data_IF_968041099311
#
_entry.id   IF_968041099311
#
_cell.length_a   1.000
_cell.length_b   1.000
_cell.length_c   1.000
_cell.angle_alpha   90.00
_cell.angle_beta   90.00
_cell.angle_gamma   90.00
#
_symmetry.space_group_name_H-M   'P 1'
#
loop_
_entity.id
_entity.type
_entity.pdbx_description
1 polymer ?
#
# COMPACT_ATOMS: atom_id res chain seq x y z
N UNK A 1 20.90 -5.85 -2.53
CA UNK A 1 20.38 -6.16 -2.89
C UNK A 1 18.48 -6.34 -3.20
N UNK A 2 17.87 -5.37 -4.12
CA UNK A 2 16.82 -5.05 -4.74
C UNK A 2 15.74 -4.59 -3.78
N UNK A 3 15.98 -4.31 -2.50
CA UNK A 3 15.43 -3.89 -1.44
C UNK A 3 15.64 -2.63 -0.66
N UNK A 4 14.55 -1.65 -0.41
CA UNK A 4 15.11 -0.51 0.70
C UNK A 4 14.95 -1.14 1.93
N UNK A 5 16.26 -1.06 2.93
CA UNK A 5 16.04 -1.41 4.50
C UNK A 5 14.81 -0.68 4.94
N UNK A 6 14.20 -1.17 5.84
CA UNK A 6 12.89 -0.95 6.86
C UNK A 6 13.89 0.14 7.56
N UNK A 7 14.74 0.30 8.34
CA UNK A 7 15.17 1.63 8.94
C UNK A 7 15.25 2.72 8.15
N UNK A 8 15.48 2.62 6.60
CA UNK A 8 15.19 4.30 6.17
C UNK A 8 13.49 4.52 6.04
N UNK A 9 12.31 3.89 6.27
CA UNK A 9 11.78 4.17 6.25
C UNK A 9 10.86 4.84 7.82
N UNK A 10 12.08 4.47 8.55
CA UNK A 10 11.58 4.92 10.47
C UNK A 10 12.55 6.35 10.57
N UNK A 11 13.45 6.50 9.62
CA UNK A 11 14.22 7.83 9.43
C UNK A 11 13.50 8.73 8.77
N UNK A 12 12.85 8.38 7.75
CA UNK A 12 11.67 9.11 6.73
C UNK A 12 10.81 9.41 7.84
N UNK A 13 10.19 8.61 8.45
CA UNK A 13 8.62 8.75 9.64
C UNK A 13 9.76 9.95 10.76
N UNK A 14 10.87 10.23 11.28
CA UNK A 14 11.40 11.04 12.35
C UNK A 14 11.72 12.17 11.56
N UNK A 15 12.31 12.36 10.35
CA UNK A 15 12.35 13.44 9.97
C UNK A 15 10.92 14.27 8.67
N UNK A 16 9.25 13.45 9.43
CA UNK A 16 8.49 14.18 8.45
C UNK A 16 8.30 14.07 7.55
N UNK A 17 8.89 12.80 6.52
CA UNK A 17 8.51 12.95 5.23
C UNK A 17 7.74 11.91 5.33
N UNK A 18 7.35 11.06 5.91
CA UNK A 18 5.88 10.18 5.61
C UNK A 18 4.44 10.91 6.91
N UNK A 19 3.19 10.56 5.70
CA UNK A 19 2.29 11.36 6.41
C UNK A 19 2.25 12.89 6.99
N UNK A 20 2.76 13.99 5.89
CA UNK A 20 3.12 14.91 6.27
C UNK A 20 1.02 15.58 5.63
N UNK A 21 0.33 14.69 5.40
CA UNK A 21 -0.72 15.62 4.95
C UNK A 21 -1.54 14.33 6.35
N UNK A 22 -1.64 13.35 6.88
CA UNK A 22 -2.17 13.02 7.58
C UNK A 22 -2.43 14.07 9.16
N UNK A 23 -4.02 14.20 9.64
CA UNK A 23 -4.30 15.19 10.66
C UNK A 23 -3.51 15.03 11.73
N UNK A 24 -2.93 16.14 12.61
CA UNK A 24 -2.08 16.30 13.47
C UNK A 24 -2.34 15.39 14.67
N UNK A 25 -3.47 15.09 15.24
CA UNK A 25 -4.01 14.26 16.24
C UNK A 25 -3.39 12.98 16.09
N UNK A 26 -3.29 12.10 14.46
CA UNK A 26 -2.28 10.47 14.34
C UNK A 26 -1.17 11.10 14.04
N UNK A 27 -0.64 12.00 14.68
CA UNK A 27 1.12 12.34 14.80
C UNK A 27 1.64 12.84 12.92
N UNK A 28 0.64 12.89 12.03
CA UNK A 28 0.85 14.05 10.78
C UNK A 28 1.21 15.02 10.76
N UNK A 29 1.63 15.50 9.68
CA UNK A 29 1.93 17.06 9.81
C UNK A 29 0.68 17.88 9.55
N UNK A 30 -0.47 17.70 9.50
CA UNK A 30 -2.16 17.95 8.64
C UNK A 30 -1.39 18.90 7.54
N UNK A 31 -0.98 18.51 6.54
CA UNK A 31 -0.37 19.37 5.64
C UNK A 31 -1.52 19.49 4.57
N UNK A 32 -2.26 20.41 4.53
CA UNK A 32 -3.56 19.95 2.59
C UNK A 32 -2.92 20.69 1.92
N UNK A 33 -1.25 20.04 1.39
CA UNK A 33 -0.70 21.12 0.04
C UNK A 33 -0.15 20.33 -0.59
N UNK A 34 -0.53 19.91 -2.24
CA UNK A 34 0.13 18.29 -2.83
C UNK A 34 1.50 19.21 -3.01
N UNK A 35 1.92 20.36 -3.04
CA UNK A 35 3.20 21.13 -3.47
C UNK A 35 4.40 20.53 -2.35
N UNK A 36 3.78 20.28 -1.24
CA UNK A 36 4.91 19.59 -0.21
C UNK A 36 5.52 18.17 -0.86
N UNK A 37 4.49 17.62 -1.41
CA UNK A 37 4.53 16.00 -2.10
C UNK A 37 5.46 16.05 -3.27
N UNK A 38 4.98 17.33 -4.02
CA UNK A 38 5.70 17.86 -5.56
C UNK A 38 6.84 17.94 -5.32
N UNK A 39 7.54 18.91 -4.12
CA UNK A 39 9.11 19.14 -3.32
C UNK A 39 9.83 17.72 -3.45
N UNK A 40 9.40 16.88 -2.34
CA UNK A 40 9.90 15.88 -1.87
C UNK A 40 10.39 15.09 -3.22
N UNK A 41 9.08 14.90 -4.23
CA UNK A 41 9.42 13.72 -5.40
C UNK A 41 10.65 14.61 -6.44
N UNK A 42 10.76 16.10 -6.42
CA UNK A 42 11.34 16.93 -6.97
C UNK A 42 13.01 16.35 -6.81
N UNK A 43 13.47 16.83 -5.22
CA UNK A 43 14.45 16.51 -4.76
C UNK A 43 14.85 14.91 -4.65
N UNK A 44 14.04 13.93 -4.57
CA UNK A 44 14.58 12.35 -4.58
C UNK A 44 14.93 11.99 -5.73
N UNK A 45 14.14 12.66 -7.19
CA UNK A 45 14.77 12.37 -8.36
C UNK A 45 16.17 13.14 -8.51
N UNK A 46 16.51 14.72 -7.98
CA UNK A 46 17.44 14.84 -8.26
C UNK A 46 18.87 14.39 -7.36
N UNK A 47 18.64 13.56 -6.76
CA UNK A 47 19.53 12.70 -5.81
C UNK A 47 19.14 11.27 -6.75
N UNK A 48 18.99 11.16 -7.12
CA UNK A 48 19.06 10.11 -7.88
C UNK A 48 18.78 8.81 -7.29
N UNK A 49 18.17 8.89 -6.34
CA UNK A 49 17.71 7.63 -5.18
C UNK A 49 16.05 7.20 -5.49
N UNK A 50 15.72 7.24 -6.47
CA UNK A 50 14.16 7.36 -6.82
C UNK A 50 13.92 6.00 -6.33
N UNK A 51 14.80 4.97 -6.68
CA UNK A 51 14.78 3.41 -6.79
C UNK A 51 14.38 3.11 -5.24
N UNK A 52 15.35 4.06 -4.29
CA UNK A 52 14.55 3.65 -2.80
C UNK A 52 13.02 4.20 -2.31
N UNK A 53 13.05 5.46 -2.85
CA UNK A 53 12.51 6.28 -2.18
C UNK A 53 10.93 6.41 -3.05
N UNK A 54 10.78 5.85 -4.42
CA UNK A 54 9.21 5.46 -5.15
C UNK A 54 8.22 4.74 -3.85
N UNK A 55 8.87 3.67 -3.19
CA UNK A 55 7.65 2.90 -2.33
C UNK A 55 7.20 4.05 -0.93
N UNK A 56 8.13 5.02 -0.49
CA UNK A 56 7.45 6.09 -0.05
C UNK A 56 6.21 7.05 -0.36
N UNK A 57 6.80 7.49 -1.66
CA UNK A 57 5.27 7.85 -3.17
C UNK A 57 4.17 7.78 -2.91
N UNK A 58 4.71 6.28 -3.15
CA UNK A 58 3.54 5.05 -3.19
C UNK A 58 2.36 5.42 -1.74
N UNK A 59 3.17 5.11 -0.36
CA UNK A 59 2.51 5.38 0.59
C UNK A 59 2.00 6.56 0.85
N UNK A 60 2.70 7.21 0.96
CA UNK A 60 2.10 9.25 1.08
C UNK A 60 0.98 9.46 0.57
N UNK A 61 1.15 8.76 -1.46
CA UNK A 61 0.18 9.73 -2.03
C UNK A 61 -0.48 9.23 -2.81
N UNK A 62 -0.58 8.04 -2.42
CA UNK A 62 -1.65 7.04 -3.89
C UNK A 62 -2.12 6.00 -2.22
N UNK A 63 -1.86 5.56 -0.98
CA UNK A 63 -1.98 4.51 -0.02
C UNK A 63 -3.26 5.21 1.05
N UNK A 64 -2.25 6.25 1.59
CA UNK A 64 -2.86 7.19 2.69
C UNK A 64 -3.82 7.48 2.90
N UNK A 65 -3.95 8.07 1.35
CA UNK A 65 -5.73 8.92 1.02
C UNK A 65 -6.80 8.49 0.97
N UNK A 66 -6.40 6.76 0.43
CA UNK A 66 -7.47 5.89 0.47
C UNK A 66 -8.02 5.52 2.57
N UNK A 67 -6.73 5.65 3.33
CA UNK A 67 -6.96 5.06 4.67
C UNK A 67 -7.99 6.38 5.19
N UNK A 68 -7.23 7.82 5.24
CA UNK A 68 -8.01 9.06 5.18
C UNK A 68 -9.34 8.97 4.92
N UNK A 69 -9.50 8.96 3.97
CA UNK A 69 -11.24 8.59 3.42
C UNK A 69 -11.91 7.71 3.41
N UNK A 70 -11.27 6.48 3.57
CA UNK A 70 -12.29 4.98 3.93
C UNK A 70 -12.44 4.79 5.40
N UNK A 71 -11.48 4.60 6.05
CA UNK A 71 -11.18 3.96 7.36
C UNK A 71 -12.38 4.96 8.36
N UNK A 72 -12.91 3.71 8.77
CA UNK A 72 -13.53 4.75 10.39
C UNK A 72 -12.07 4.93 11.29
N UNK A 73 -13.14 5.93 12.51
CA UNK A 73 -12.05 6.88 13.26
C UNK A 73 -11.29 5.67 14.24
N UNK A 74 -11.66 4.17 14.65
CA UNK A 74 -11.46 3.42 15.07
C UNK A 74 -9.97 2.33 14.24
N UNK A 75 -10.04 2.43 12.55
CA UNK A 75 -9.10 2.21 11.77
C UNK A 75 -8.06 3.06 11.82
N UNK A 76 -8.67 4.04 11.38
CA UNK A 76 -7.61 5.28 11.64
C UNK A 76 -6.60 5.18 12.75
N UNK A 77 -7.46 5.27 14.42
CA UNK A 77 -6.55 5.76 15.08
C UNK A 77 -5.99 3.72 15.20
N UNK A 78 -5.93 3.09 15.12
CA UNK A 78 -4.92 1.81 14.56
C UNK A 78 -3.87 1.93 14.03
N UNK A 79 -4.17 2.80 12.94
CA UNK A 79 -3.17 2.25 11.65
C UNK A 79 -2.62 3.47 11.17
N UNK A 80 -2.95 4.63 11.18
CA UNK A 80 -2.05 6.41 10.67
C UNK A 80 -0.89 6.39 11.56
N UNK A 81 -0.78 6.39 12.79
CA UNK A 81 -0.06 6.76 13.83
C UNK A 81 1.40 5.76 13.34
N UNK A 82 1.52 4.32 13.28
CA UNK A 82 2.28 3.79 12.58
C UNK A 82 2.67 3.86 11.58
N UNK A 83 1.68 4.23 10.12
CA UNK A 83 2.34 5.09 9.29
C UNK A 83 3.13 5.91 9.00
N UNK A 84 2.84 6.85 9.62
CA UNK A 84 3.32 8.01 10.01
C UNK A 84 5.14 8.35 10.79
N UNK A 85 5.19 6.93 11.69
CA UNK A 85 6.50 7.05 11.81
C UNK A 85 7.09 6.07 10.97
N UNK A 86 6.72 4.97 10.24
CA UNK A 86 7.19 4.29 9.11
C UNK A 86 7.32 2.65 9.98
N UNK A 87 6.91 2.69 10.91
CA UNK A 87 6.68 1.51 11.30
C UNK A 87 5.77 0.55 10.83
N UNK A 88 4.51 1.11 9.71
CA UNK A 88 3.96 0.61 8.86
C UNK A 88 4.21 0.89 7.66
N UNK A 89 3.99 0.11 6.67
CA UNK A 89 4.78 0.03 5.50
C UNK A 89 3.68 -0.25 4.71
N UNK A 90 3.11 0.41 3.54
CA UNK A 90 1.94 0.19 3.16
C UNK A 90 1.97 0.13 1.38
N UNK A 91 1.25 -1.20 0.92
CA UNK A 91 0.83 -1.32 -0.63
C UNK A 91 -0.49 -1.28 -0.81
N UNK A 92 -0.73 -1.15 -2.25
CA UNK A 92 -1.95 -1.55 -2.55
C UNK A 92 -1.86 -2.22 -3.71
N UNK A 93 -2.33 -3.43 -3.63
CA UNK A 93 -3.03 -4.79 -4.29
C UNK A 93 -4.03 -4.92 -5.49
N UNK A 94 -4.18 -4.37 -6.63
CA UNK A 94 -5.38 -3.80 -7.50
C UNK A 94 -4.52 -5.41 -8.66
N UNK A 95 -3.76 -5.01 -9.46
CA UNK A 95 -2.77 -5.71 -10.90
C UNK A 95 -3.19 -7.13 -9.94
N UNK A 96 -3.40 -7.94 -11.65
CA UNK A 96 -3.66 -9.42 -11.40
C UNK A 96 -3.21 -10.08 -13.25
N UNK A 97 -2.27 -11.32 -12.76
CA UNK A 97 -1.78 -11.65 -13.70
C UNK A 97 -2.60 -11.38 -15.45
N UNK A 98 -4.01 -11.43 -14.75
CA UNK A 98 -5.04 -11.41 -15.90
C UNK A 98 -6.30 -10.06 -15.81
N UNK A 99 -5.22 -9.36 -15.18
CA UNK A 99 -6.45 -8.39 -15.11
C UNK A 99 -5.22 -6.93 -14.48
N UNK A 100 -5.49 -5.43 -15.78
CA UNK A 100 -4.28 -4.28 -15.37
C UNK A 100 -5.58 -3.78 -15.64
N UNK A 101 -5.10 -2.79 -16.72
CA UNK A 101 -6.31 -1.60 -17.40
C UNK A 101 -7.68 -2.07 -17.39
N UNK A 102 -8.28 -3.61 -17.74
CA UNK A 102 -9.18 -4.20 -17.36
C UNK A 102 -9.51 -5.12 -15.64
N UNK A 103 -9.89 -3.66 -14.91
CA UNK A 103 -10.25 -4.04 -13.40
C UNK A 103 -11.84 -5.39 -13.24
N UNK A 104 -12.08 -5.28 -14.38
CA UNK A 104 -13.41 -5.98 -14.49
C UNK A 104 -13.08 -7.20 -14.21
N UNK A 105 -12.06 -7.54 -15.41
CA UNK A 105 -11.15 -8.70 -15.30
C UNK A 105 -10.82 -9.07 -14.24
N UNK A 106 -10.81 -8.95 -12.85
CA UNK A 106 -10.65 -9.03 -11.35
C UNK A 106 -11.02 -10.35 -11.37
N UNK A 107 -10.14 -11.10 -10.21
CA UNK A 107 -10.80 -13.09 -10.20
C UNK A 107 -10.38 -13.06 -8.62
N UNK A 108 -9.78 -12.19 -7.89
CA UNK A 108 -9.25 -11.70 -5.97
C UNK A 108 -10.88 -11.85 -5.72
N UNK A 109 -11.35 -12.63 -4.98
CA UNK A 109 -12.49 -12.70 -4.49
C UNK A 109 -12.29 -12.26 -2.92
N UNK A 110 -13.26 -11.81 -2.05
CA UNK A 110 -13.80 -11.20 -0.95
C UNK A 110 -15.05 -12.21 -0.38
N UNK A 111 -15.26 -13.31 0.36
CA UNK A 111 -16.63 -13.94 0.59
C UNK A 111 -16.77 -13.75 1.76
N UNK A 112 -17.96 -12.83 2.58
CA UNK A 112 -18.12 -13.03 3.93
C UNK A 112 -19.17 -14.16 4.87
N UNK A 113 -17.74 -15.09 5.73
CA UNK A 113 -18.19 -15.74 6.05
C UNK A 113 -18.07 -15.21 7.44
N UNK A 114 -19.66 -14.93 8.10
CA UNK A 114 -20.37 -14.63 9.67
C UNK A 114 -19.33 -13.36 9.86
N UNK A 115 -18.75 -12.98 10.49
CA UNK A 115 -17.90 -11.73 10.94
C UNK A 115 -16.77 -11.31 10.31
N UNK A 116 -16.15 -12.35 9.53
CA UNK A 116 -15.18 -12.21 9.16
C UNK A 116 -15.27 -12.73 7.33
N UNK A 117 -14.11 -12.19 6.39
CA UNK A 117 -13.94 -11.91 5.16
C UNK A 117 -12.74 -13.04 5.24
N UNK A 118 -12.70 -14.35 3.73
CA UNK A 118 -12.10 -14.88 3.12
C UNK A 118 -11.64 -14.64 1.96
N UNK A 119 -10.35 -14.36 1.65
CA UNK A 119 -9.78 -13.78 0.64
C UNK A 119 -9.42 -14.74 -0.04
N UNK A 120 -9.46 -14.94 -1.21
CA UNK A 120 -8.89 -15.72 -2.45
C UNK A 120 -8.64 -15.24 -3.70
N UNK A 121 -7.44 -15.36 -4.24
CA UNK A 121 -6.77 -15.16 -5.46
C UNK A 121 -5.49 -14.68 -5.21
N UNK A 122 -4.84 -13.94 -6.27
CA UNK A 122 -3.04 -13.55 -6.45
C UNK A 122 -3.03 -12.05 -6.91
N UNK A 123 -2.48 -11.48 -6.47
CA UNK A 123 -2.26 -10.12 -7.13
C UNK A 123 -0.12 -10.01 -7.29
N UNK A 124 -0.15 -9.36 -8.56
CA UNK A 124 1.06 -9.05 -9.12
C UNK A 124 1.68 -7.29 -9.38
N UNK A 125 2.92 -7.47 -9.36
CA UNK A 125 3.23 -6.06 -10.08
C UNK A 125 3.09 -5.39 -8.33
N UNK A 126 2.91 -5.57 -7.40
CA UNK A 126 2.73 -4.63 -6.44
C UNK A 126 4.13 -4.05 -5.30
N UNK A 127 4.37 -3.22 -5.56
CA UNK A 127 5.50 -1.94 -4.86
C UNK A 127 5.09 -1.88 -3.60
N UNK A 128 6.32 -2.22 -2.87
CA UNK A 128 6.32 -2.21 -1.27
C UNK A 128 5.67 -4.26 -1.15
N UNK A 129 5.20 -4.65 -1.97
CA UNK A 129 4.51 -5.97 -1.57
C UNK A 129 5.58 -7.00 -0.74
N UNK A 130 6.87 -6.76 -0.73
CA UNK A 130 7.77 -7.65 0.42
C UNK A 130 7.88 -6.67 1.44
N UNK A 131 8.19 -5.76 1.49
CA UNK A 131 8.19 -4.40 2.45
C UNK A 131 6.75 -4.70 3.67
N UNK A 132 5.89 -4.50 2.84
CA UNK A 132 4.57 -3.97 3.37
C UNK A 132 3.70 -4.41 4.69
N UNK A 133 3.33 -3.99 5.61
CA UNK A 133 2.75 -4.63 6.61
C UNK A 133 1.08 -4.72 6.77
N UNK A 134 0.97 -2.99 5.85
CA UNK A 134 -0.75 -3.23 5.37
C UNK A 134 -0.86 -3.56 4.07
N UNK A 135 -1.86 -4.39 3.38
CA UNK A 135 -2.16 -4.20 1.51
C UNK A 135 -3.41 -3.93 1.54
N UNK A 136 -3.91 -2.89 1.07
CA UNK A 136 -4.89 -2.42 0.11
C UNK A 136 -5.63 -3.11 -0.62
N UNK A 137 -6.05 -4.16 -0.63
CA UNK A 137 -6.41 -5.29 -2.00
C UNK A 137 -7.87 -5.04 -2.49
N UNK A 138 -7.87 -5.29 -3.78
CA UNK A 138 -8.74 -4.80 -3.99
C UNK A 138 -9.51 -6.30 -4.35
N UNK A 139 -10.88 -6.84 -3.74
CA UNK A 139 -11.36 -8.08 -4.16
C UNK A 139 -12.75 -7.65 -4.79
N UNK A 140 -12.85 -8.65 -5.13
CA UNK A 140 -15.16 -8.62 -5.99
C UNK A 140 -15.30 -9.70 -4.22
N UNK A 141 -16.80 -8.70 -4.17
CA UNK A 141 -17.12 -9.11 -2.74
C UNK A 141 -18.61 -9.41 -3.45
N UNK A 142 -19.43 -8.60 -4.79
CA UNK A 142 -20.34 -9.15 -5.09
C UNK A 142 -20.22 -9.35 -6.54
N UNK A 143 -20.10 -10.80 -6.91
CA UNK A 143 -20.02 -11.00 -8.39
C UNK A 143 -21.16 -10.04 -9.51
N UNK A 144 -22.88 -10.36 -8.43
CA UNK A 144 -23.82 -10.01 -9.38
C UNK A 144 -23.85 -8.37 -9.49
N UNK A 145 -22.83 -7.78 -8.97
CA UNK A 145 -22.84 -6.35 -8.98
C UNK A 145 -22.35 -5.16 -9.82
N UNK A 146 -21.88 -6.08 -11.20
CA UNK A 146 -20.75 -5.46 -12.19
C UNK A 146 -19.70 -4.43 -11.41
N UNK A 147 -19.32 -3.76 -11.74
CA UNK A 147 -18.44 -2.74 -11.70
C UNK A 147 -18.78 -2.22 -10.31
N UNK A 148 -20.03 -2.46 -9.65
CA UNK A 148 -20.17 -2.33 -8.23
C UNK A 148 -19.88 -3.35 -6.81
N UNK A 149 -19.19 -3.93 -7.64
CA UNK A 149 -19.41 -5.50 -6.85
C UNK A 149 -17.83 -5.41 -6.32
N UNK A 150 -17.21 -4.35 -6.35
CA UNK A 150 -15.58 -4.57 -5.82
C UNK A 150 -15.65 -4.05 -4.34
N UNK A 151 -14.95 -4.25 -3.52
CA UNK A 151 -14.66 -3.51 -1.91
C UNK A 151 -12.96 -3.55 -1.77
N UNK A 152 -12.56 -2.72 -1.11
CA UNK A 152 -11.05 -2.47 -0.30
C UNK A 152 -11.02 -3.44 1.06
N UNK A 153 -10.07 -4.18 0.77
CA UNK A 153 -10.13 -5.02 2.13
C UNK A 153 -8.34 -5.00 2.32
N UNK A 154 -8.32 -4.62 3.58
CA UNK A 154 -7.12 -4.57 4.18
C UNK A 154 -6.86 -5.65 4.48
N UNK A 155 -5.11 -6.07 3.97
CA UNK A 155 -4.50 -7.34 4.36
C UNK A 155 -3.30 -6.85 5.34
N UNK A 156 -3.43 -7.69 6.88
CA UNK A 156 -1.87 -7.40 7.70
C UNK A 156 -0.95 -8.40 7.48
N UNK A 157 -0.12 -8.14 7.53
CA UNK A 157 1.62 -9.14 8.22
C UNK A 157 1.21 -9.95 8.84
N UNK A 158 1.29 -11.31 8.47
CA UNK A 158 1.33 -12.23 9.33
C UNK A 158 -0.17 -12.48 9.46
N UNK A 159 -1.26 -12.27 8.84
CA UNK A 159 -2.51 -13.41 8.29
C UNK A 159 -2.79 -14.25 7.86
N UNK A 160 -2.90 -15.45 8.42
CA UNK A 160 -2.73 -16.85 7.86
C UNK A 160 -3.66 -16.40 6.57
N UNK A 161 -2.70 -17.54 5.58
CA UNK A 161 -2.95 -17.46 4.03
C UNK A 161 -2.99 -16.56 3.43
N UNK A 162 -2.16 -15.27 4.54
CA UNK A 162 -1.50 -14.32 3.29
C UNK A 162 0.03 -14.18 2.92
N UNK A 163 0.36 -15.30 2.04
CA UNK A 163 1.52 -15.28 1.34
C UNK A 163 2.33 -14.04 0.61
N UNK A 164 3.72 -13.97 0.39
CA UNK A 164 4.68 -13.23 -0.43
C UNK A 164 5.10 -14.22 -1.38
N UNK A 165 5.30 -14.01 -2.64
CA UNK A 165 5.91 -14.43 -3.14
C UNK A 165 7.30 -13.83 -3.85
N UNK A 166 7.80 -14.08 -4.76
CA UNK A 166 9.47 -13.46 -4.70
C UNK A 166 9.35 -11.78 -5.30
N UNK A 167 10.47 -10.78 -5.16
CA UNK A 167 10.75 -9.88 -5.71
C UNK A 167 11.25 -9.87 -6.95
N UNK A 168 9.93 -9.58 -7.85
CA UNK A 168 10.08 -9.34 -8.99
C UNK A 168 11.96 -8.84 -9.59
N UNK A 169 12.34 -9.62 -10.59
CA UNK A 169 13.63 -8.86 -11.64
C UNK A 169 12.93 -7.75 -12.25
N UNK A 170 13.66 -6.80 -12.37
CA UNK A 170 13.03 -5.29 -13.13
C UNK A 170 14.00 -5.13 -14.08
N UNK A 171 14.09 -4.72 -14.88
CA UNK A 171 15.03 -3.74 -16.01
C UNK A 171 15.58 -2.49 -14.96
N UNK A 172 15.11 -1.99 -14.04
CA UNK A 172 15.27 -0.10 -13.38
C UNK A 172 14.66 -0.23 -11.97
N UNK A 173 14.96 0.60 -11.10
CA UNK A 173 14.51 0.73 -9.92
C UNK A 173 14.67 -0.92 -8.94
N UNK A 174 15.93 -1.10 -9.00
CA UNK A 174 16.23 -2.28 -8.33
C UNK A 174 15.40 -2.20 -6.60
N UNK A 175 15.92 -1.41 -6.18
CA UNK A 175 16.24 -0.77 -5.06
C UNK A 175 14.58 -0.96 -4.54
N UNK A 176 13.59 -0.72 -5.39
CA UNK A 176 12.53 -0.72 -5.06
C UNK A 176 11.62 -2.15 -4.94
N UNK A 177 10.91 -2.57 -4.29
CA UNK A 177 10.51 -4.07 -4.05
C UNK A 177 9.50 -3.92 -4.90
N UNK A 178 8.90 -5.25 -5.40
CA UNK A 178 7.76 -5.43 -6.38
C UNK A 178 7.64 -6.65 -6.43
N UNK A 179 6.38 -7.27 -5.98
CA UNK A 179 5.82 -8.78 -5.78
C UNK A 179 4.98 -9.01 -6.37
N UNK A 180 4.70 -10.41 -6.21
CA UNK A 180 3.48 -11.42 -6.37
C UNK A 180 3.22 -11.50 -4.88
N UNK A 181 1.82 -11.34 -4.62
CA UNK A 181 1.21 -11.69 -3.52
C UNK A 181 0.29 -13.12 -3.69
N UNK A 182 -0.64 -13.85 -2.81
CA UNK A 182 -1.00 -15.08 -2.72
C UNK A 182 -2.05 -14.46 -1.24
N UNK A 183 -3.28 -14.86 -1.58
CA UNK A 183 -4.20 -15.44 -0.92
C UNK A 183 -5.28 -16.84 -0.41
N UNK A 184 -5.21 -17.09 0.43
CA UNK A 184 -6.13 -18.34 0.72
C UNK A 184 -6.65 -18.87 2.14
#
# INVERSE_FOLDING_TARGET
DGIAPREIWLEAGKHGFLGYHVPEQYGGGGVDDYRFGAVMQEEVSDTGVIGSANGMTLHNDIVLPYYLSLANDDQKARWLPKMVTGEYITAIAITEPNAGSDMAGTKTTAVKKGDTYVVNGSKTFITNGINSDLVLTVCRTDPEAGHRGFSLIVLERGMKGFERGRNLDKLGMHAQDTAELFFD
#
